data_IF_838253263958
#
_entry.id   IF_838253263958
#
_cell.length_a   1.000
_cell.length_b   1.000
_cell.length_c   1.000
_cell.angle_alpha   90.00
_cell.angle_beta   90.00
_cell.angle_gamma   90.00
#
_symmetry.space_group_name_H-M   'P 1'
#
loop_
_entity.id
_entity.type
_entity.pdbx_description
1 polymer ?
#
# COMPACT_ATOMS: atom_id res chain seq x y z
N UNK A 1 -2.80 -3.08 -21.43
CA UNK A 1 -2.38 -4.20 -20.52
C UNK A 1 -4.11 -5.09 -20.79
N UNK A 2 -3.66 -6.83 -20.33
CA UNK A 2 -4.83 -6.93 -19.98
C UNK A 2 -5.53 -6.75 -18.80
N UNK A 3 -7.18 -6.52 -19.36
CA UNK A 3 -8.52 -6.07 -18.28
C UNK A 3 -7.55 -4.36 -17.54
N UNK A 4 -7.39 -4.18 -18.29
CA UNK A 4 -7.08 -2.67 -17.59
C UNK A 4 -6.02 -1.69 -18.55
N UNK A 5 -5.52 -0.53 -17.69
CA UNK A 5 -4.52 0.36 -18.24
C UNK A 5 -3.35 0.29 -17.64
N UNK A 6 -2.56 0.89 -18.65
CA UNK A 6 -0.30 1.54 -18.06
C UNK A 6 -0.62 2.84 -18.42
N UNK A 7 -0.18 3.48 -17.46
CA UNK A 7 0.06 4.83 -17.26
C UNK A 7 1.23 5.48 -16.43
N UNK A 8 2.13 6.27 -17.23
CA UNK A 8 3.00 6.81 -16.79
C UNK A 8 2.85 8.64 -16.82
N UNK A 9 3.02 8.90 -15.14
CA UNK A 9 2.47 10.31 -15.20
C UNK A 9 3.62 11.37 -15.16
N UNK A 10 4.91 10.74 -14.56
CA UNK A 10 6.26 11.67 -14.82
C UNK A 10 7.63 10.42 -15.61
N UNK A 11 7.90 11.25 -16.51
CA UNK A 11 9.23 10.77 -17.49
C UNK A 11 10.16 10.47 -16.21
N UNK A 12 11.04 9.06 -16.42
CA UNK A 12 11.29 8.91 -14.94
C UNK A 12 11.05 7.86 -13.70
N UNK A 13 10.08 8.21 -13.97
CA UNK A 13 9.21 7.30 -12.95
C UNK A 13 8.59 5.89 -13.27
N UNK A 14 8.18 4.55 -12.12
CA UNK A 14 7.56 3.50 -13.08
C UNK A 14 6.50 4.03 -13.59
N UNK A 15 6.03 2.90 -14.55
CA UNK A 15 4.82 3.09 -14.92
C UNK A 15 3.55 2.18 -13.67
N UNK A 16 2.42 2.97 -14.26
CA UNK A 16 1.34 2.05 -12.81
C UNK A 16 0.32 1.70 -13.87
N UNK A 17 0.64 0.83 -13.55
CA UNK A 17 -0.57 -0.27 -13.71
C UNK A 17 -1.63 -0.38 -13.18
N UNK A 18 -3.02 -0.36 -13.68
CA UNK A 18 -3.95 -0.33 -13.05
C UNK A 18 -5.17 -1.72 -13.54
N UNK A 19 -5.57 -2.51 -12.93
CA UNK A 19 -5.83 -3.79 -13.48
C UNK A 19 -7.15 -4.16 -12.95
N UNK A 20 -7.71 -4.82 -13.32
CA UNK A 20 -9.30 -5.76 -12.86
C UNK A 20 -9.44 -7.27 -13.03
N UNK A 21 -9.59 -7.70 -11.75
CA UNK A 21 -10.21 -9.17 -12.14
C UNK A 21 -11.07 -9.64 -13.32
N UNK A 22 -11.92 -8.97 -13.88
CA UNK A 22 -12.49 -8.87 -14.60
C UNK A 22 -12.25 -8.16 -16.00
N UNK A 23 -13.01 -8.83 -17.05
CA UNK A 23 -13.12 -7.77 -18.74
C UNK A 23 -14.05 -6.38 -18.38
N UNK A 24 -12.98 -5.55 -18.84
CA UNK A 24 -13.58 -4.07 -18.91
C UNK A 24 -13.79 -3.12 -19.65
N UNK A 25 -13.95 -2.27 -20.09
CA UNK A 25 -13.54 -1.23 -20.94
C UNK A 25 -13.16 0.09 -20.71
N UNK A 26 -12.04 0.69 -20.64
CA UNK A 26 -11.44 2.09 -20.86
C UNK A 26 -12.00 3.03 -21.42
N UNK A 27 -12.15 3.78 -20.92
CA UNK A 27 -13.03 5.29 -21.78
C UNK A 27 -11.59 6.08 -21.07
N UNK A 28 -11.08 6.78 -22.47
CA UNK A 28 -10.05 7.44 -22.06
C UNK A 28 -10.94 8.91 -22.42
N UNK A 29 -10.91 9.72 -21.02
CA UNK A 29 -11.64 10.94 -20.88
C UNK A 29 -10.61 11.73 -20.04
N UNK A 30 -9.47 12.34 -20.42
CA UNK A 30 -8.36 13.05 -19.22
C UNK A 30 -8.97 13.89 -18.84
N UNK A 31 -8.79 14.55 -17.66
CA UNK A 31 -9.88 15.95 -17.47
C UNK A 31 -8.40 15.59 -15.85
N UNK A 32 -9.31 17.15 -15.27
CA UNK A 32 -8.55 17.84 -13.75
C UNK A 32 -9.81 17.65 -12.44
N UNK A 33 -9.74 16.89 -11.64
CA UNK A 33 -9.84 17.62 -9.99
C UNK A 33 -9.33 18.70 -9.66
N UNK A 34 -9.91 19.83 -10.16
CA UNK A 34 -8.86 20.87 -9.49
C UNK A 34 -9.51 21.48 -7.85
N UNK A 35 -8.40 21.91 -7.39
CA UNK A 35 -8.80 22.38 -5.99
C UNK A 35 -9.16 21.68 -5.11
N UNK A 36 -8.61 20.23 -4.79
CA UNK A 36 -9.04 19.27 -4.31
C UNK A 36 -8.85 19.57 -3.05
N UNK A 37 -9.40 19.66 -1.89
CA UNK A 37 -9.12 20.54 -0.35
C UNK A 37 -9.01 19.24 0.93
N UNK A 38 -7.67 19.44 1.79
CA UNK A 38 -7.59 18.73 2.38
C UNK A 38 -7.85 19.51 4.00
N UNK A 39 -8.70 19.38 4.56
CA UNK A 39 -9.37 20.29 5.80
C UNK A 39 -8.24 20.37 6.93
N UNK A 40 -7.90 19.00 6.91
CA UNK A 40 -7.25 18.31 7.82
C UNK A 40 -5.34 19.02 7.73
N UNK A 41 -4.90 18.81 6.77
CA UNK A 41 -3.62 19.33 6.26
C UNK A 41 -3.58 21.08 7.01
N UNK A 42 -5.01 21.99 6.35
CA UNK A 42 -5.11 22.84 6.31
C UNK A 42 -4.62 23.74 8.04
N UNK A 43 -5.85 22.78 9.09
CA UNK A 43 -5.50 23.30 10.56
C UNK A 43 -4.44 23.09 10.73
N UNK A 44 -3.56 21.96 10.57
CA UNK A 44 -2.29 21.99 10.48
C UNK A 44 -1.19 22.68 10.34
N UNK A 45 -1.94 23.84 8.81
CA UNK A 45 -1.22 24.64 8.37
C UNK A 45 0.25 24.37 7.43
N UNK A 46 -0.39 23.16 7.05
CA UNK A 46 0.43 22.75 5.85
C UNK A 46 -0.19 22.93 4.48
N UNK A 47 0.51 22.79 3.18
CA UNK A 47 -0.51 22.55 1.56
C UNK A 47 -1.48 22.10 1.99
N UNK A 48 -2.51 22.46 1.55
CA UNK A 48 -3.62 21.76 1.80
C UNK A 48 -5.10 22.02 0.61
N UNK A 49 -4.26 22.41 -0.92
CA UNK A 49 -4.82 21.95 -1.94
C UNK A 49 -4.05 21.24 -2.80
N UNK A 50 -4.92 20.77 -4.04
CA UNK A 50 -4.26 19.67 -5.22
C UNK A 50 -4.82 19.80 -6.08
N UNK A 51 -4.24 19.39 -7.42
CA UNK A 51 -4.86 18.92 -8.69
C UNK A 51 -4.80 17.74 -8.74
N UNK A 52 -5.52 16.84 -9.10
CA UNK A 52 -5.57 15.37 -9.41
C UNK A 52 -6.02 15.09 -10.76
N UNK A 53 -5.11 14.34 -11.82
CA UNK A 53 -5.70 14.19 -12.70
C UNK A 53 -5.64 13.09 -13.05
N UNK A 54 -6.91 12.59 -13.57
CA UNK A 54 -7.40 11.64 -14.34
C UNK A 54 -7.51 11.31 -15.64
N UNK A 55 -6.86 10.21 -15.66
CA UNK A 55 -6.75 9.53 -17.50
C UNK A 55 -7.71 9.30 -18.07
N UNK A 56 -9.10 9.00 -16.93
CA UNK A 56 -10.03 8.17 -17.92
C UNK A 56 -11.14 7.68 -16.80
N UNK A 57 -12.12 7.01 -17.32
CA UNK A 57 -12.58 5.85 -16.33
C UNK A 57 -13.13 4.35 -16.97
N UNK A 58 -12.87 3.28 -16.07
CA UNK A 58 -13.15 2.08 -16.50
C UNK A 58 -14.87 1.90 -16.32
N UNK A 59 -15.26 1.17 -17.37
CA UNK A 59 -17.52 0.64 -17.02
C UNK A 59 -16.95 -0.77 -17.66
N UNK A 60 -17.62 -1.76 -16.57
CA UNK A 60 -17.98 -3.07 -16.50
C UNK A 60 -19.23 -3.14 -16.09
N UNK A 61 -19.68 -4.31 -16.35
CA UNK A 61 -21.27 -4.90 -15.38
C UNK A 61 -20.89 -5.71 -14.48
N UNK A 62 -21.20 -5.42 -13.59
CA UNK A 62 -21.59 -5.62 -12.03
C UNK A 62 -22.96 -6.57 -11.97
N UNK A 63 -22.85 -8.08 -11.41
CA UNK A 63 -23.65 -8.65 -11.01
C UNK A 63 -24.16 -8.85 -9.33
N UNK A 64 -25.11 -8.84 -8.92
CA UNK A 64 -25.51 -9.03 -7.52
C UNK A 64 -24.80 -10.47 -7.20
N UNK A 65 -24.09 -9.96 -6.19
CA UNK A 65 -22.62 -10.96 -5.53
C UNK A 65 -21.83 -11.43 -6.02
N UNK A 66 -21.28 -10.28 -7.24
CA UNK A 66 -20.18 -10.79 -7.96
C UNK A 66 -19.52 -9.85 -6.92
N UNK A 67 -18.20 -10.16 -6.90
CA UNK A 67 -17.03 -9.50 -6.27
C UNK A 67 -15.35 -9.36 -7.28
N UNK A 68 -15.02 -7.80 -7.54
CA UNK A 68 -14.30 -7.74 -8.44
C UNK A 68 -12.77 -6.96 -7.83
N UNK A 69 -11.99 -7.91 -8.30
CA UNK A 69 -10.82 -7.51 -7.58
C UNK A 69 -10.12 -6.23 -8.35
N UNK A 70 -9.43 -5.05 -7.41
CA UNK A 70 -8.83 -3.99 -8.66
C UNK A 70 -7.58 -4.23 -7.93
N UNK A 71 -6.46 -4.37 -9.17
CA UNK A 71 -5.02 -4.14 -8.54
C UNK A 71 -4.38 -3.01 -9.02
N UNK A 72 -4.10 -2.03 -8.33
CA UNK A 72 -2.70 -1.07 -8.97
C UNK A 72 -1.14 -1.33 -8.58
N UNK A 73 -0.36 -1.30 -9.48
CA UNK A 73 0.92 -1.59 -9.44
C UNK A 73 2.04 -1.48 -10.33
N UNK A 74 3.43 -1.02 -9.94
CA UNK A 74 4.40 -0.56 -10.58
C UNK A 74 4.93 -1.74 -11.65
N UNK A 75 3.92 -3.03 -11.86
CA UNK A 75 4.06 -3.89 -13.32
C UNK A 75 3.25 -4.99 -13.16
N UNK A 76 2.89 -5.24 -14.62
CA UNK A 76 1.63 -5.99 -14.91
C UNK A 76 1.37 -7.09 -13.96
N UNK A 77 0.23 -7.41 -13.81
CA UNK A 77 -0.02 -8.45 -13.21
C UNK A 77 -0.70 -9.04 -13.60
N UNK A 78 -0.66 -10.81 -13.77
CA UNK A 78 -1.62 -11.57 -14.76
C UNK A 78 -3.04 -11.60 -14.30
N UNK A 79 -4.01 -11.18 -14.78
CA UNK A 79 -5.18 -11.50 -14.13
C UNK A 79 -5.80 -12.34 -13.62
N UNK A 80 -5.59 -12.95 -14.42
CA UNK A 80 -6.32 -14.47 -14.17
C UNK A 80 -6.21 -14.80 -12.41
N UNK A 81 -4.44 -14.10 -11.90
CA UNK A 81 -4.27 -14.67 -10.54
C UNK A 81 -4.76 -13.55 -9.33
N UNK A 82 -5.41 -12.38 -9.95
CA UNK A 82 -5.71 -11.00 -8.94
C UNK A 82 -6.56 -12.11 -8.13
N UNK A 83 -7.67 -12.84 -8.37
CA UNK A 83 -8.28 -13.04 -7.17
C UNK A 83 -7.90 -14.21 -5.95
N UNK A 84 -7.33 -14.91 -6.57
CA UNK A 84 -6.06 -15.36 -5.58
C UNK A 84 -5.10 -14.72 -4.72
N UNK A 85 -4.28 -14.05 -5.04
CA UNK A 85 -3.73 -12.97 -4.63
C UNK A 85 -4.32 -12.25 -3.53
N UNK A 86 -5.37 -11.91 -3.58
CA UNK A 86 -6.34 -11.05 -3.18
C UNK A 86 -6.82 -12.06 -1.78
N UNK A 87 -7.66 -13.30 -1.67
CA UNK A 87 -8.09 -14.21 -1.07
C UNK A 87 -6.42 -14.67 0.10
N UNK A 88 -5.42 -14.70 -0.84
CA UNK A 88 -3.79 -14.71 0.05
C UNK A 88 -3.76 -13.99 0.70
N UNK A 89 -3.82 -12.38 0.33
CA UNK A 89 -3.39 -10.87 1.50
C UNK A 89 -4.70 -11.26 2.46
N UNK A 90 -6.03 -11.68 2.12
CA UNK A 90 -7.25 -11.48 3.03
C UNK A 90 -6.53 -12.34 4.27
N UNK A 91 -6.13 -13.76 3.79
CA UNK A 91 -5.97 -14.85 4.65
C UNK A 91 -4.72 -14.74 5.70
N UNK A 92 -3.51 -13.96 5.30
CA UNK A 92 -2.63 -13.86 5.64
C UNK A 92 -2.73 -12.33 7.42
N UNK A 93 -3.99 -12.08 7.01
CA UNK A 93 -3.81 -10.74 7.94
C UNK A 93 -4.86 -11.39 8.97
N UNK A 94 -4.81 -10.73 10.14
CA UNK A 94 -5.84 -10.99 11.86
C UNK A 94 -7.55 -10.50 11.58
N UNK A 95 -8.16 -11.27 11.53
CA UNK A 95 -9.77 -11.08 11.26
C UNK A 95 -9.75 -9.38 11.76
N UNK A 96 -10.64 -8.29 11.16
CA UNK A 96 -11.09 -7.72 11.51
C UNK A 96 -12.66 -7.58 12.69
N UNK A 97 -12.37 -8.42 13.33
CA UNK A 97 -13.50 -8.74 14.41
C UNK A 97 -13.38 -8.01 15.71
N UNK A 98 -12.13 -7.45 16.01
CA UNK A 98 -12.25 -6.74 17.21
C UNK A 98 -10.78 -5.80 17.09
N UNK A 99 -10.58 -5.11 18.47
CA UNK A 99 -9.97 -3.95 18.48
C UNK A 99 -8.52 -4.29 17.97
N UNK A 100 -8.21 -5.37 18.91
CA UNK A 100 -6.89 -5.72 18.92
C UNK A 100 -6.53 -6.25 17.60
N UNK A 101 -7.41 -6.95 16.77
CA UNK A 101 -6.90 -7.40 15.62
C UNK A 101 -7.03 -6.22 14.86
N UNK A 102 -7.34 -5.24 14.73
CA UNK A 102 -7.06 -4.04 14.03
C UNK A 102 -5.94 -3.20 14.16
N UNK A 103 -5.52 -3.35 15.68
CA UNK A 103 -4.20 -2.81 15.56
C UNK A 103 -3.21 -3.76 15.53
N UNK A 104 -3.21 -5.31 15.34
CA UNK A 104 -2.06 -6.25 14.48
C UNK A 104 -2.22 -5.99 13.29
N UNK A 105 -2.94 -5.53 12.27
CA UNK A 105 -3.15 -5.06 11.35
C UNK A 105 -2.22 -3.98 10.84
N UNK A 106 -2.23 -2.79 11.67
CA UNK A 106 -2.26 -2.23 11.80
C UNK A 106 -0.50 -1.68 11.97
N UNK A 107 -0.32 -2.70 12.72
CA UNK A 107 1.41 -2.88 13.31
C UNK A 107 2.12 -3.65 11.74
N UNK A 108 1.73 -4.67 11.25
CA UNK A 108 2.10 -4.62 9.85
C UNK A 108 2.53 -3.79 9.00
N UNK A 109 1.39 -2.91 9.23
CA UNK A 109 1.59 -1.87 7.82
C UNK A 109 3.35 -1.26 8.26
N UNK A 110 3.67 -0.78 9.18
CA UNK A 110 5.08 -0.51 9.28
C UNK A 110 6.03 -1.17 9.09
N UNK A 111 5.84 -2.25 9.31
CA UNK A 111 6.65 -3.37 8.76
C UNK A 111 7.12 -3.25 7.22
N UNK A 112 8.58 -2.57 6.53
CA UNK A 112 9.11 -2.80 4.72
C UNK A 112 10.22 -4.09 4.80
N UNK A 113 9.83 -4.56 3.84
CA UNK A 113 11.04 -5.18 3.20
C UNK A 113 11.33 -4.54 2.21
N UNK A 114 12.42 -4.69 1.71
CA UNK A 114 13.56 -4.28 0.87
C UNK A 114 13.62 -5.39 -0.33
N UNK A 115 14.31 -5.35 -1.26
CA UNK A 115 15.10 -6.32 -2.66
C UNK A 115 15.83 -7.19 -1.68
N UNK A 116 17.36 -6.68 -0.92
CA UNK A 116 18.02 -7.20 -0.22
C UNK A 116 17.40 -7.96 1.06
N UNK A 117 16.46 -8.18 1.45
CA UNK A 117 16.14 -8.60 2.42
C UNK A 117 15.76 -7.80 3.80
N UNK A 118 16.41 -6.14 3.63
CA UNK A 118 16.51 -6.06 4.92
C UNK A 118 14.77 -5.34 4.92
N UNK A 119 15.21 -5.38 6.53
CA UNK A 119 14.15 -5.11 6.71
C UNK A 119 13.89 -3.93 8.06
N UNK A 120 12.72 -2.89 7.66
CA UNK A 120 12.58 -1.61 8.21
C UNK A 120 11.43 -1.66 8.80
N UNK A 121 11.07 -0.88 10.17
CA UNK A 121 9.88 0.24 10.58
C UNK A 121 9.76 1.58 9.80
N UNK A 122 8.95 1.92 8.96
CA UNK A 122 8.86 3.45 8.77
C UNK A 122 8.07 4.48 9.68
N UNK A 123 9.27 5.17 10.28
CA UNK A 123 9.18 6.39 11.45
C UNK A 123 7.92 6.86 11.12
N UNK A 124 7.82 7.38 9.79
CA UNK A 124 6.36 8.03 9.35
C UNK A 124 5.61 8.06 8.05
N UNK A 125 4.81 6.25 8.26
CA UNK A 125 4.24 5.54 6.75
C UNK A 125 2.89 6.86 5.97
N UNK A 126 3.47 7.18 4.66
CA UNK A 126 4.56 6.19 3.96
C UNK A 126 5.48 7.34 3.71
N UNK A 127 5.80 8.42 4.04
CA UNK A 127 6.65 9.79 3.84
C UNK A 127 7.60 9.49 4.30
N UNK A 128 7.96 9.45 5.36
CA UNK A 128 9.39 9.06 6.04
C UNK A 128 10.32 7.86 5.55
N UNK A 129 11.55 7.90 5.83
CA UNK A 129 12.39 7.09 5.61
C UNK A 129 12.72 6.58 7.13
N UNK A 130 13.36 4.85 7.08
CA UNK A 130 13.25 4.48 8.21
C UNK A 130 14.37 5.17 9.07
N UNK A 131 13.70 4.99 10.37
CA UNK A 131 14.76 6.10 11.40
C UNK A 131 15.41 5.23 12.41
N UNK A 132 16.49 5.24 12.75
CA UNK A 132 17.23 4.15 14.31
C UNK A 132 16.29 4.72 15.21
N UNK A 133 16.11 5.59 15.80
CA UNK A 133 15.45 6.45 16.59
C UNK A 133 13.69 5.83 16.96
N UNK A 134 13.33 5.54 15.58
CA UNK A 134 11.76 5.45 16.05
C UNK A 134 11.56 4.06 15.48
N UNK A 135 12.89 3.27 14.92
CA UNK A 135 12.36 1.87 14.84
C UNK A 135 13.06 0.97 16.47
N UNK A 136 14.01 1.81 16.89
CA UNK A 136 13.83 1.19 18.31
C UNK A 136 12.95 1.47 19.33
N UNK A 137 12.23 2.87 19.66
CA UNK A 137 11.15 2.91 20.32
C UNK A 137 9.79 2.37 20.16
N UNK A 138 9.57 1.82 19.18
CA UNK A 138 8.24 1.52 18.34
C UNK A 138 8.30 0.24 18.27
N UNK A 139 9.74 -0.67 18.35
CA UNK A 139 9.91 -1.76 18.00
C UNK A 139 9.04 -3.40 18.69
N UNK A 140 9.49 -2.92 20.12
CA UNK A 140 8.58 -3.77 20.93
C UNK A 140 7.14 -3.94 20.89
N UNK A 141 6.26 -2.89 20.66
CA UNK A 141 5.02 -2.60 20.44
C UNK A 141 4.41 -2.69 18.61
N UNK A 142 5.45 -2.95 18.13
CA UNK A 142 4.53 -3.66 16.73
C UNK A 142 5.38 -5.01 16.85
N UNK A 143 6.58 -5.78 17.48
CA UNK A 143 6.28 -6.75 17.24
C UNK A 143 6.37 -7.59 18.77
N UNK A 144 6.71 -7.53 20.07
CA UNK A 144 7.00 -8.31 20.91
C UNK A 144 5.18 -8.38 21.44
N UNK A 145 4.83 -7.16 21.62
CA UNK A 145 3.17 -7.16 22.21
C UNK A 145 2.39 -7.65 21.08
N UNK A 146 2.67 -8.08 19.92
CA UNK A 146 1.46 -8.77 19.09
C UNK A 146 2.12 -10.50 19.15
N UNK A 147 3.03 -10.77 19.89
CA UNK A 147 3.50 -12.23 19.72
C UNK A 147 4.52 -12.42 18.51
N UNK A 148 5.00 -11.69 17.44
CA UNK A 148 6.17 -11.65 16.51
C UNK A 148 7.82 -11.95 17.40
N UNK A 149 8.18 -12.15 18.06
CA UNK A 149 9.34 -12.46 18.80
C UNK A 149 10.55 -12.44 17.89
N UNK A 150 10.01 -13.83 16.48
CA UNK A 150 11.31 -13.60 15.57
C UNK A 150 11.44 -12.45 14.84
N UNK A 151 10.34 -11.77 14.68
CA UNK A 151 10.58 -10.29 13.86
C UNK A 151 11.21 -9.48 14.58
N UNK A 152 11.18 -9.22 16.04
CA UNK A 152 12.09 -8.71 16.34
C UNK A 152 13.54 -9.18 16.80
N UNK A 153 13.81 -10.52 16.86
CA UNK A 153 14.90 -10.58 16.66
C UNK A 153 16.01 -10.85 15.26
N UNK A 154 14.81 -11.04 14.69
CA UNK A 154 15.66 -10.44 12.92
C UNK A 154 16.22 -8.95 12.97
N UNK A 155 15.19 -8.34 13.12
CA UNK A 155 15.51 -6.64 13.01
C UNK A 155 16.74 -6.02 14.47
N UNK A 156 16.95 -6.83 15.23
CA UNK A 156 17.61 -5.96 15.98
C UNK A 156 19.16 -6.69 15.35
N UNK A 157 18.78 -7.72 14.80
CA UNK A 157 20.21 -8.96 14.13
C UNK A 157 20.54 -7.81 13.09
N UNK A 158 19.81 -7.30 12.38
CA UNK A 158 20.28 -6.75 11.42
C UNK A 158 20.77 -5.13 11.59
N UNK A 159 19.98 -4.44 12.45
CA UNK A 159 20.39 -3.40 13.15
C UNK A 159 22.19 -3.24 13.56
N UNK A 160 22.68 -4.40 14.24
CA UNK A 160 23.91 -4.45 14.94
C UNK A 160 24.97 -5.13 13.52
N UNK A 161 24.13 -5.48 12.17
CA UNK A 161 25.12 -5.70 11.27
C UNK A 161 25.53 -4.51 10.58
N UNK A 162 24.73 -3.04 10.53
CA UNK A 162 24.79 -2.04 10.31
C UNK A 162 25.85 -1.04 10.89
N UNK A 163 26.21 -1.45 11.66
CA UNK A 163 27.16 -1.00 12.68
C UNK A 163 28.91 -1.37 12.54
N UNK A 164 29.00 -2.44 11.82
CA UNK A 164 30.22 -2.79 11.45
C UNK A 164 30.59 -2.78 9.91
#
# INVERSE_FOLDING_TARGET
>A
VDNGIKTCMYAGYPDLYMQFSKKNEFVFAPDWYRGVEYPKEQERGYASNEDLYVPGYFEMDIKKGESIVFAASTSEIKTSTLKRLFDKEVDERAPRDNFFHCLVNAAHQFHRREKNDDRYILAGYPWFKPRARDTFISLPGLTLAIGEKERFEEMMSFAQNEEN
#
